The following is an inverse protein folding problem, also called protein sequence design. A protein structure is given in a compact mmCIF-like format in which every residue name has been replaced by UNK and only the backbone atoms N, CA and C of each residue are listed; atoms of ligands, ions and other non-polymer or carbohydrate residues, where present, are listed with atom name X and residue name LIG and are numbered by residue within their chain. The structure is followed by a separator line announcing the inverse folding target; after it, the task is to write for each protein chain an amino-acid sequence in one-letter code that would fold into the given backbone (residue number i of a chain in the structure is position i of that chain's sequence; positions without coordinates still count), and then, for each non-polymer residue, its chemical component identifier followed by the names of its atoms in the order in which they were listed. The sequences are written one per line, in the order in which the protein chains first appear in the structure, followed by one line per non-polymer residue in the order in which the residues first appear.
data_IF_715045024922
#
_entry.id   IF_715045024922
#
_cell.length_a   1.000
_cell.length_b   1.000
_cell.length_c   1.000
_cell.angle_alpha   90.00
_cell.angle_beta   90.00
_cell.angle_gamma   90.00
#
_symmetry.space_group_name_H-M   'P 1'
#
loop_
_entity.id
_entity.type
_entity.pdbx_description
1 polymer ?
#
# COMPACT_ATOMS: atom_id res chain seq x y z
N UNK A 1 10.29 -2.17 -19.29
CA UNK A 1 9.37 -1.19 -17.99
C UNK A 1 7.92 -1.09 -18.28
N UNK A 2 6.66 -1.45 -17.32
CA UNK A 2 5.61 -1.49 -17.50
C UNK A 2 4.91 -1.22 -16.19
N UNK A 3 3.92 -0.60 -16.20
CA UNK A 3 2.73 -0.72 -14.90
C UNK A 3 1.18 -0.74 -15.80
N UNK A 4 0.38 -1.15 -15.20
CA UNK A 4 -0.64 -2.03 -15.78
C UNK A 4 -0.88 -2.39 -16.77
N UNK A 5 0.17 -3.15 -17.46
CA UNK A 5 -0.22 -3.55 -18.82
C UNK A 5 0.62 -2.91 -19.44
N UNK A 6 1.07 -1.05 -19.49
CA UNK A 6 1.27 0.00 -20.72
C UNK A 6 2.97 -0.28 -20.70
N UNK A 7 3.34 -0.12 -21.01
CA UNK A 7 5.19 0.79 -21.24
C UNK A 7 5.11 2.06 -22.05
N UNK A 8 3.91 2.55 -22.01
CA UNK A 8 3.93 4.09 -22.67
C UNK A 8 3.22 4.76 -21.82
N UNK A 9 2.78 4.50 -20.51
CA UNK A 9 2.12 5.49 -19.43
C UNK A 9 2.99 6.33 -18.78
N UNK A 10 2.66 7.48 -18.11
CA UNK A 10 3.25 8.33 -17.35
C UNK A 10 4.11 7.35 -16.52
N UNK A 11 3.89 6.22 -16.03
CA UNK A 11 4.10 6.24 -14.77
C UNK A 11 5.13 4.60 -15.53
N UNK A 12 4.96 3.79 -16.19
CA UNK A 12 6.06 3.65 -17.18
C UNK A 12 7.41 4.14 -17.27
N UNK A 13 6.86 5.54 -17.35
CA UNK A 13 8.29 6.49 -18.12
C UNK A 13 8.98 6.66 -16.70
N UNK A 14 8.39 6.88 -15.74
CA UNK A 14 9.34 7.04 -14.10
C UNK A 14 9.54 6.07 -13.82
N UNK A 15 9.19 4.71 -13.95
CA UNK A 15 9.75 3.72 -13.72
C UNK A 15 10.97 3.24 -14.47
N UNK A 16 11.13 3.65 -15.73
CA UNK A 16 12.12 3.73 -16.58
C UNK A 16 12.93 4.60 -16.02
N UNK A 17 12.96 6.11 -15.89
CA UNK A 17 13.91 7.26 -15.35
C UNK A 17 14.60 6.92 -13.58
N UNK A 18 13.64 6.06 -12.83
CA UNK A 18 14.21 5.84 -11.47
C UNK A 18 14.95 4.43 -11.67
N UNK A 19 14.37 3.07 -12.54
CA UNK A 19 14.97 1.72 -12.36
C UNK A 19 16.09 1.44 -13.76
N UNK A 20 16.26 2.49 -14.50
CA UNK A 20 17.83 2.40 -15.54
C UNK A 20 18.89 1.90 -14.87
N UNK A 21 19.31 2.86 -13.56
CA UNK A 21 20.46 2.34 -13.10
C UNK A 21 20.34 1.07 -12.55
N UNK A 22 19.29 0.54 -12.49
CA UNK A 22 19.49 -1.05 -11.96
C UNK A 22 19.89 -2.35 -13.07
N UNK A 23 20.14 -1.66 -14.56
CA UNK A 23 19.85 -2.84 -15.59
C UNK A 23 21.13 -3.62 -15.58
N UNK A 24 22.20 -3.53 -14.95
CA UNK A 24 23.47 -4.69 -14.97
C UNK A 24 22.80 -5.84 -14.20
N UNK A 25 21.73 -5.49 -12.95
CA UNK A 25 21.38 -6.64 -12.22
C UNK A 25 20.53 -7.07 -13.11
N UNK A 26 19.55 -6.28 -13.57
CA UNK A 26 18.58 -7.18 -14.41
C UNK A 26 18.84 -7.63 -14.97
N UNK A 27 19.75 -7.65 -15.79
CA UNK A 27 20.56 -9.08 -16.80
C UNK A 27 20.89 -9.94 -16.11
N UNK A 28 21.53 -10.04 -14.83
CA UNK A 28 21.52 -11.06 -14.28
C UNK A 28 20.50 -11.98 -14.18
N UNK A 29 19.66 -11.65 -14.33
CA UNK A 29 17.89 -12.79 -13.35
C UNK A 29 17.34 -12.25 -15.10
N UNK A 30 17.62 -13.37 -16.25
CA UNK A 30 16.97 -12.99 -17.88
C UNK A 30 14.93 -13.28 -18.04
N UNK A 31 15.04 -14.29 -16.54
CA UNK A 31 13.90 -14.74 -16.73
C UNK A 31 12.91 -14.08 -15.77
N UNK A 32 13.49 -13.09 -14.94
CA UNK A 32 12.47 -12.03 -13.88
C UNK A 32 12.36 -10.62 -14.21
N UNK A 33 11.21 -10.77 -13.61
CA UNK A 33 10.31 -9.55 -13.42
C UNK A 33 10.80 -8.82 -12.12
N UNK A 34 11.05 -8.08 -11.89
CA UNK A 34 11.29 -7.00 -10.57
C UNK A 34 10.48 -5.97 -10.38
N UNK A 35 9.65 -5.93 -9.28
CA UNK A 35 8.43 -5.10 -8.56
C UNK A 35 9.57 -4.15 -7.91
N UNK A 36 8.86 -2.92 -8.02
CA UNK A 36 9.49 -1.54 -7.68
C UNK A 36 8.24 -0.70 -7.02
N UNK A 37 8.11 -0.47 -6.07
CA UNK A 37 7.42 0.70 -5.61
C UNK A 37 7.72 2.02 -5.57
N UNK A 38 7.66 2.82 -6.34
CA UNK A 38 8.10 4.16 -6.89
C UNK A 38 7.65 5.72 -6.08
N UNK A 39 8.20 6.01 -4.98
CA UNK A 39 7.84 7.38 -4.23
C UNK A 39 8.34 8.60 -4.98
N UNK A 40 7.91 9.48 -5.93
CA UNK A 40 8.26 10.73 -6.61
C UNK A 40 7.82 11.63 -6.03
N UNK A 41 8.01 12.99 -6.24
CA UNK A 41 7.37 14.20 -5.70
C UNK A 41 6.18 14.55 -7.17
N UNK A 42 6.12 13.57 -8.36
CA UNK A 42 5.46 14.16 -9.29
C UNK A 42 3.99 13.53 -8.72
N UNK A 43 4.07 12.40 -8.29
CA UNK A 43 2.92 11.28 -7.80
C UNK A 43 3.08 11.34 -6.06
N UNK A 44 2.65 12.34 -5.76
CA UNK A 44 2.81 12.23 -4.08
C UNK A 44 1.57 10.68 -3.25
N UNK A 45 2.04 10.68 -2.66
CA UNK A 45 1.66 9.36 -1.81
C UNK A 45 0.29 10.06 -0.82
N UNK A 46 -0.62 9.22 -0.98
CA UNK A 46 -1.29 9.60 0.37
C UNK A 46 -0.76 10.18 1.98
N UNK A 47 0.11 9.50 2.38
CA UNK A 47 1.11 9.69 3.41
C UNK A 47 2.02 9.57 2.83
N UNK A 48 2.65 11.06 3.52
CA UNK A 48 4.47 11.09 3.27
C UNK A 48 5.18 9.80 3.52
N UNK A 49 6.32 9.24 1.98
CA UNK A 49 6.76 8.09 2.32
C UNK A 49 8.06 8.77 1.74
N UNK A 50 9.20 8.37 2.22
CA UNK A 50 10.48 8.51 1.34
C UNK A 50 11.12 8.63 0.13
N UNK A 51 11.31 9.38 -0.45
CA UNK A 51 11.38 9.29 -2.10
C UNK A 51 12.20 8.27 -2.68
N UNK A 52 12.31 7.60 -3.52
CA UNK A 52 13.30 6.50 -4.17
C UNK A 52 12.49 5.72 -5.05
N UNK A 53 12.90 4.45 -5.06
CA UNK A 53 12.70 2.98 -5.73
C UNK A 53 12.67 1.89 -4.42
N UNK A 54 12.03 1.13 -4.25
CA UNK A 54 11.70 0.15 -3.27
C UNK A 54 11.63 -1.13 -3.97
N UNK A 55 12.29 -2.21 -3.73
CA UNK A 55 12.08 -3.53 -4.23
C UNK A 55 11.20 -4.25 -3.60
N UNK A 56 9.94 -4.73 -4.01
CA UNK A 56 9.23 -4.97 -3.11
C UNK A 56 9.54 -6.91 -4.01
N UNK A 57 9.43 -7.10 -5.08
CA UNK A 57 9.06 -8.49 -5.69
C UNK A 57 9.43 -8.63 -6.93
N UNK A 58 10.31 -9.94 -7.22
CA UNK A 58 10.67 -10.61 -7.84
C UNK A 58 9.85 -12.09 -8.75
N UNK A 59 9.35 -12.05 -9.87
CA UNK A 59 8.26 -12.76 -10.52
C UNK A 59 8.85 -13.55 -11.53
N UNK A 60 8.94 -14.90 -11.50
CA UNK A 60 9.50 -15.72 -12.82
C UNK A 60 8.38 -15.26 -14.04
N UNK A 61 8.95 -15.07 -15.20
CA UNK A 61 8.05 -14.25 -15.95
C UNK A 61 7.41 -15.36 -17.13
N UNK A 62 8.15 -16.91 -16.78
CA UNK A 62 7.44 -18.02 -17.14
C UNK A 62 6.33 -18.65 -16.26
N UNK A 63 6.43 -18.51 -15.52
CA UNK A 63 5.27 -19.47 -14.45
C UNK A 63 4.79 -18.39 -13.05
N UNK A 64 5.03 -17.44 -13.15
CA UNK A 64 4.49 -16.95 -12.38
C UNK A 64 4.76 -16.89 -11.33
N UNK A 65 5.58 -17.73 -10.65
CA UNK A 65 6.02 -17.98 -9.35
C UNK A 65 6.62 -16.91 -8.71
N UNK A 66 6.16 -16.51 -7.84
CA UNK A 66 6.90 -15.51 -6.97
C UNK A 66 8.43 -15.43 -5.74
N UNK A 67 9.19 -14.78 -5.91
CA UNK A 67 10.25 -15.27 -4.85
C UNK A 67 9.69 -14.85 -3.64
N UNK A 68 10.36 -15.92 -2.64
CA UNK A 68 10.23 -15.54 -0.84
C UNK A 68 10.92 -14.18 -0.97
N UNK A 69 9.92 -13.48 0.43
CA UNK A 69 11.38 -12.09 1.20
C UNK A 69 12.22 -12.45 1.42
N UNK A 70 12.38 -13.53 1.75
CA UNK A 70 14.16 -14.19 2.16
C UNK A 70 15.08 -13.96 0.92
N UNK A 71 14.59 -15.13 -0.15
CA UNK A 71 15.49 -14.66 -1.66
C UNK A 71 15.28 -13.09 -1.96
N UNK A 72 14.76 -12.40 -1.88
CA UNK A 72 14.34 -11.10 -2.39
C UNK A 72 15.39 -10.34 -1.36
N UNK A 73 15.69 -10.41 -0.27
CA UNK A 73 16.56 -9.82 0.69
C UNK A 73 18.67 -10.35 0.07
N UNK A 74 18.11 -11.70 -0.26
CA UNK A 74 19.46 -12.17 -0.30
C UNK A 74 19.89 -11.08 -2.11
N UNK A 75 19.17 -11.37 -2.87
CA UNK A 75 19.41 -10.33 -4.41
C UNK A 75 19.58 -8.96 -3.85
N UNK A 76 18.66 -8.21 -2.49
CA UNK A 76 19.26 -6.67 -2.40
C UNK A 76 20.82 -6.96 -1.39
N UNK A 77 20.87 -7.79 -0.78
CA UNK A 77 22.35 -8.06 -0.03
C UNK A 77 23.43 -8.03 -0.87
N UNK A 78 23.13 -8.62 -2.04
CA UNK A 78 24.38 -9.17 -2.91
C UNK A 78 24.57 -7.97 -3.94
N UNK A 79 23.78 -7.16 -4.01
CA UNK A 79 23.91 -5.58 -4.86
C UNK A 79 24.61 -4.38 -4.18
N UNK A 80 25.04 -4.89 -3.14
CA UNK A 80 25.94 -3.81 -2.18
C UNK A 80 25.35 -2.55 -1.37
N UNK A 81 23.66 -2.74 -1.58
CA UNK A 81 22.47 -2.29 -1.42
C UNK A 81 21.63 -1.23 -2.35
N UNK A 82 22.30 -1.19 -3.69
CA UNK A 82 21.48 -0.93 -4.86
C UNK A 82 20.24 -0.82 -4.72
N UNK A 83 19.51 -1.99 -4.35
CA UNK A 83 18.26 -2.31 -4.28
C UNK A 83 18.32 -2.61 -2.49
N UNK A 84 17.10 -1.03 -2.50
CA UNK A 84 16.53 -1.10 -1.21
C UNK A 84 15.29 -2.24 -0.97
N UNK A 85 15.22 -2.84 0.23
CA UNK A 85 13.93 -3.53 0.87
C UNK A 85 13.39 -2.51 1.23
N UNK A 86 12.31 -2.59 1.62
CA UNK A 86 11.12 -2.28 2.97
C UNK A 86 11.67 -2.82 4.12
N UNK A 87 11.72 -1.53 5.07
CA UNK A 87 11.92 -1.96 6.38
C UNK A 87 10.80 -1.42 7.37
N UNK A 88 10.82 -1.96 8.80
CA UNK A 88 9.51 -1.25 9.77
C UNK A 88 10.20 -0.18 10.48
N UNK A 89 11.29 -0.06 10.90
CA UNK A 89 11.48 0.98 11.92
C UNK A 89 12.96 0.79 12.04
N UNK A 90 13.49 1.82 12.64
CA UNK A 90 15.37 2.34 13.05
C UNK A 90 15.82 1.14 11.88
N UNK A 91 15.82 0.71 10.71
CA UNK A 91 16.80 -0.10 10.23
C UNK A 91 16.67 -1.79 10.60
N UNK A 92 15.16 -2.19 11.11
CA UNK A 92 14.82 -3.26 11.42
C UNK A 92 13.58 -3.50 9.92
N UNK A 93 13.66 -4.41 8.98
CA UNK A 93 13.43 -4.60 8.34
C UNK A 93 11.78 -5.80 8.64
N UNK A 94 12.08 -6.47 9.57
CA UNK A 94 11.09 -7.40 9.78
C UNK A 94 10.26 -7.32 11.47
N UNK A 95 9.00 -6.61 11.74
CA UNK A 95 8.15 -6.67 12.87
C UNK A 95 8.17 -8.32 13.17
N UNK A 96 9.01 -9.11 14.44
CA UNK A 96 8.19 -10.56 14.40
C UNK A 96 7.29 -10.44 15.62
N UNK A 97 5.68 -10.13 15.25
CA UNK A 97 4.74 -10.00 16.46
C UNK A 97 3.73 -11.19 16.57
N UNK A 98 2.92 -11.27 17.53
CA UNK A 98 1.67 -11.46 17.38
C UNK A 98 0.77 -10.89 16.51
N UNK A 99 -0.35 -11.71 16.19
CA UNK A 99 -1.56 -10.74 15.32
C UNK A 99 -2.16 -9.81 16.23
N UNK A 100 -2.39 -10.35 17.38
CA UNK A 100 -2.82 -9.54 18.34
C UNK A 100 -2.52 -8.25 18.69
N UNK A 101 -0.97 -8.52 18.86
CA UNK A 101 -0.16 -7.07 18.70
C UNK A 101 0.05 -6.43 17.87
N UNK A 102 0.00 -6.77 16.45
CA UNK A 102 -0.27 -6.21 15.46
C UNK A 102 -0.97 -5.21 15.23
N UNK A 103 -2.21 -5.80 15.76
CA UNK A 103 -3.43 -4.72 15.58
C UNK A 103 -3.52 -3.78 16.58
N UNK A 104 -2.82 -3.86 17.66
CA UNK A 104 -2.46 -2.78 18.12
C UNK A 104 -1.87 -1.48 17.83
N UNK A 105 -0.59 -2.27 17.37
CA UNK A 105 0.51 -1.21 16.63
C UNK A 105 0.32 -0.31 15.14
N UNK A 106 -1.26 -1.38 14.42
CA UNK A 106 -1.53 -0.80 13.30
C UNK A 106 -2.35 0.25 13.98
N UNK A 107 -2.99 0.31 14.94
CA UNK A 107 -4.04 1.55 15.64
C UNK A 107 -3.03 2.55 15.55
N UNK A 108 -2.19 2.60 16.30
CA UNK A 108 -1.25 3.85 16.40
C UNK A 108 -0.01 4.14 15.47
N UNK A 109 0.32 3.23 14.63
CA UNK A 109 1.43 3.86 12.94
C UNK A 109 0.09 5.06 12.34
N UNK A 110 1.18 5.67 11.71
CA UNK A 110 0.91 6.91 10.90
C UNK A 110 1.61 6.70 9.43
N UNK A 111 1.50 5.20 9.27
CA UNK A 111 2.03 5.02 7.75
C UNK A 111 1.03 4.22 6.96
N UNK A 112 1.36 3.53 5.66
CA UNK A 112 0.55 2.94 4.49
C UNK A 112 -0.07 1.68 5.78
N UNK A 113 0.40 1.56 5.73
CA UNK A 113 0.29 -0.23 7.05
C UNK A 113 1.20 -0.91 6.30
N UNK A 114 1.08 -2.41 6.76
CA UNK A 114 1.87 -4.01 6.78
C UNK A 114 1.50 -5.07 5.50
N UNK A 115 2.86 -5.26 5.17
CA UNK A 115 2.38 -6.82 4.28
C UNK A 115 2.85 -7.56 5.26
N UNK A 116 1.79 -8.63 5.98
CA UNK A 116 2.17 -9.82 6.68
C UNK A 116 2.19 -10.80 5.95
N UNK A 117 3.27 -11.72 6.53
CA UNK A 117 3.65 -12.57 6.32
C UNK A 117 3.53 -14.01 7.15
N UNK A 118 2.99 -15.18 7.03
CA UNK A 118 2.94 -15.94 7.57
C UNK A 118 3.97 -17.68 7.41
N UNK A 119 5.07 -17.65 7.85
CA UNK A 119 6.06 -18.51 7.15
C UNK A 119 5.44 -20.07 7.23
N UNK A 120 4.73 -20.42 8.50
CA UNK A 120 4.11 -21.58 8.79
C UNK A 120 3.02 -22.24 7.61
N UNK A 121 2.87 -20.60 6.34
CA UNK A 121 1.82 -21.01 5.57
C UNK A 121 1.92 -20.98 4.00
N UNK A 122 3.60 -21.28 3.79
CA UNK A 122 4.53 -21.41 2.83
C UNK A 122 4.22 -19.52 2.36
N UNK A 123 4.36 -18.89 3.16
CA UNK A 123 4.46 -16.98 3.15
C UNK A 123 3.17 -16.66 2.55
N UNK A 124 2.48 -17.10 2.98
CA UNK A 124 1.01 -16.22 2.80
C UNK A 124 1.33 -14.92 3.15
N UNK A 125 0.34 -14.18 2.36
CA UNK A 125 0.83 -12.66 2.49
C UNK A 125 -0.86 -11.73 2.42
N UNK A 126 -0.79 -11.35 3.24
CA UNK A 126 -2.24 -9.78 3.22
C UNK A 126 -1.56 -8.39 4.00
N UNK A 127 -2.42 -7.75 3.41
CA UNK A 127 -2.21 -6.17 3.42
C UNK A 127 -2.72 -6.45 4.83
N UNK A 128 -2.23 -5.46 5.84
CA UNK A 128 -3.15 -4.50 6.67
C UNK A 128 -2.89 -3.21 7.64
N UNK A 129 -3.87 -2.27 6.42
CA UNK A 129 -3.96 -1.09 6.21
C UNK A 129 -3.79 -0.48 8.23
N UNK A 130 -3.46 0.84 7.96
CA UNK A 130 -3.44 1.34 9.10
C UNK A 130 -4.84 1.98 9.45
N UNK A 131 -5.67 3.15 10.54
CA UNK A 131 -6.78 3.74 10.50
C UNK A 131 -6.34 5.02 9.86
N UNK A 132 -5.05 5.22 10.46
CA UNK A 132 -4.69 6.87 9.65
C UNK A 132 -4.66 6.70 7.94
N UNK A 133 -3.77 5.87 7.13
CA UNK A 133 -3.93 5.65 5.94
C UNK A 133 -5.41 5.33 5.58
N UNK A 134 -6.66 4.74 6.20
CA UNK A 134 -7.52 4.78 5.78
C UNK A 134 -8.62 6.11 5.74
N UNK A 135 -8.35 6.68 6.51
CA UNK A 135 -8.60 8.31 7.28
C UNK A 135 -8.84 9.04 6.12
N UNK A 136 -6.99 9.15 5.91
CA UNK A 136 -6.70 10.34 4.73
C UNK A 136 -6.78 10.28 3.17
N UNK A 137 -6.88 8.39 2.62
CA UNK A 137 -7.02 8.45 1.93
C UNK A 137 -8.68 8.36 1.14
N UNK A 138 -9.65 8.22 2.00
CA UNK A 138 -10.98 8.08 1.92
C UNK A 138 -10.95 9.97 1.96
N UNK A 139 -10.66 11.22 2.38
CA UNK A 139 -11.03 12.13 2.74
C UNK A 139 -10.00 12.44 1.19
N UNK A 140 -9.22 12.41 1.03
CA UNK A 140 -8.59 12.95 -0.38
C UNK A 140 -9.47 12.16 -1.52
N UNK A 141 -9.88 10.93 -1.99
CA UNK A 141 -10.43 10.88 -2.87
C UNK A 141 -12.23 11.00 -2.85
N UNK A 142 -12.48 11.36 -1.38
CA UNK A 142 -14.38 10.92 -1.81
C UNK A 142 -15.00 11.85 -0.68
N UNK A 143 -14.11 12.85 -0.15
CA UNK A 143 -14.64 13.86 0.77
C UNK A 143 -16.00 14.30 0.46
N UNK A 144 -16.09 15.10 -0.72
CA UNK A 144 -17.46 15.46 -1.18
C UNK A 144 -18.14 14.93 -1.85
N UNK A 145 -18.22 13.56 -2.16
CA UNK A 145 -19.55 12.68 -2.28
C UNK A 145 -19.70 12.05 -0.76
N UNK A 146 -19.08 11.96 0.45
CA UNK A 146 -19.46 11.92 1.16
C UNK A 146 -20.42 13.01 1.64
N UNK A 147 -19.87 14.32 2.07
CA UNK A 147 -20.46 15.24 2.32
C UNK A 147 -21.65 15.56 1.75
N UNK A 148 -21.89 15.40 0.25
CA UNK A 148 -23.25 15.70 -0.55
C UNK A 148 -24.27 14.35 -0.51
N UNK A 149 -23.75 12.92 0.10
CA UNK A 149 -24.90 12.10 0.30
C UNK A 149 -24.81 11.11 -1.19
N UNK A 150 -23.76 11.44 -1.96
CA UNK A 150 -23.71 10.88 -2.97
C UNK A 150 -22.79 9.54 -3.13
N UNK A 151 -22.07 8.63 -1.98
CA UNK A 151 -21.48 7.72 -1.85
C UNK A 151 -22.01 6.52 -2.73
N UNK A 152 -21.47 6.17 -3.25
CA UNK A 152 -21.64 4.59 -4.58
C UNK A 152 -20.83 3.79 -4.57
N UNK A 153 -20.96 2.77 -4.48
CA UNK A 153 -20.26 1.45 -3.88
C UNK A 153 -19.51 1.17 -5.21
N UNK A 154 -19.92 1.66 -6.35
CA UNK A 154 -19.58 1.22 -7.30
C UNK A 154 -18.24 1.78 -8.04
N UNK A 155 -17.84 3.00 -7.24
CA UNK A 155 -17.34 4.02 -7.60
C UNK A 155 -16.01 4.04 -6.88
N UNK A 156 -15.85 3.50 -5.41
CA UNK A 156 -15.07 3.33 -4.10
C UNK A 156 -14.55 2.39 -4.19
N UNK A 157 -13.14 2.25 -3.45
CA UNK A 157 -12.58 0.75 -3.13
C UNK A 157 -13.10 0.37 -2.29
N UNK A 158 -12.73 -1.13 -2.94
CA UNK A 158 -14.21 -1.98 -1.88
C UNK A 158 -13.50 -1.84 -0.46
N UNK A 159 -12.74 -1.28 0.14
CA UNK A 159 -12.07 -1.59 1.92
C UNK A 159 -12.89 -0.35 2.35
N UNK A 160 -13.63 0.82 1.69
CA UNK A 160 -14.54 1.66 2.06
C UNK A 160 -16.20 0.91 1.59
N UNK A 161 -16.42 -0.11 1.79
CA UNK A 161 -17.84 -0.39 1.06
C UNK A 161 -18.39 -1.06 2.83
N UNK A 162 -18.03 -1.08 3.51
CA UNK A 162 -18.40 -1.23 5.41
C UNK A 162 -18.85 0.09 5.98
N UNK A 163 -17.71 1.23 5.25
CA UNK A 163 -18.16 2.35 5.66
C UNK A 163 -19.75 2.89 5.31
N UNK A 164 -19.66 2.64 4.14
CA UNK A 164 -21.19 2.83 3.14
C UNK A 164 -21.84 2.43 3.38
N UNK A 165 -22.47 1.18 4.05
CA UNK A 165 -23.06 0.14 4.78
C UNK A 165 -23.67 0.66 6.06
N UNK A 166 -22.61 1.46 6.95
CA UNK A 166 -22.69 2.17 8.41
C UNK A 166 -23.48 3.24 7.89
N UNK A 167 -23.34 3.97 7.00
CA UNK A 167 -23.79 5.37 6.86
C UNK A 167 -25.24 5.00 6.64
N UNK A 168 -25.53 3.90 5.81
CA UNK A 168 -26.84 3.63 5.49
C UNK A 168 -27.68 3.48 6.37
N UNK A 169 -26.84 2.48 6.99
CA UNK A 169 -27.53 2.14 8.20
C UNK A 169 -28.12 2.91 9.30
N UNK A 170 -27.52 4.30 9.29
CA UNK A 170 -27.42 5.61 10.10
C UNK A 170 -27.67 6.48 9.16
N UNK A 171 -28.32 6.28 8.07
CA UNK A 171 -29.00 7.65 7.26
C UNK A 171 -29.23 8.89 8.13
N UNK A 172 -30.50 8.38 8.36
CA UNK A 172 -31.30 9.47 9.72
C UNK A 172 -30.36 10.57 10.14
N UNK A 173 -29.67 10.17 11.07
CA UNK A 173 -28.46 10.65 12.07
C UNK A 173 -27.24 11.25 11.09
N UNK A 174 -26.53 10.62 10.00
CA UNK A 174 -25.59 11.28 9.30
C UNK A 174 -26.17 12.11 8.63
N UNK A 175 -27.33 12.56 7.58
CA UNK A 175 -27.83 13.34 7.27
C UNK A 175 -28.34 15.06 8.27
N UNK A 176 -28.30 14.06 9.41
CA UNK A 176 -28.51 15.80 10.55
C UNK A 176 -27.76 16.16 11.34
N UNK A 177 -26.01 15.69 10.52
CA UNK A 177 -24.90 16.46 11.09
C UNK A 177 -24.66 17.39 10.87
N UNK A 178 -23.87 18.44 10.88
CA UNK A 178 -22.72 19.86 9.50
C UNK A 178 -21.81 18.69 9.22
N UNK A 179 -21.60 19.42 8.33
CA UNK A 179 -19.81 19.06 7.79
C UNK A 179 -18.97 18.30 8.71
N UNK A 180 -18.84 19.05 10.14
CA UNK A 180 -17.86 18.61 10.61
C UNK A 180 -18.33 17.33 11.71
N UNK A 181 -19.33 17.05 11.77
CA UNK A 181 -20.20 16.53 12.53
C UNK A 181 -20.07 15.36 11.63
N UNK A 182 -20.50 15.06 10.18
CA UNK A 182 -20.23 14.39 9.31
C UNK A 182 -18.76 13.72 8.84
N UNK A 183 -17.85 14.44 8.96
CA UNK A 183 -16.52 14.33 8.92
C UNK A 183 -15.86 13.31 10.23
N UNK A 184 -16.50 13.32 11.52
CA UNK A 184 -16.42 13.14 12.56
C UNK A 184 -16.87 11.82 12.40
N UNK A 185 -18.05 11.30 12.17
CA UNK A 185 -18.81 10.04 12.51
C UNK A 185 -17.97 9.24 11.04
N UNK A 186 -17.53 9.50 10.03
CA UNK A 186 -16.70 8.44 8.87
C UNK A 186 -15.46 8.25 10.01
N UNK A 187 -14.93 9.16 10.40
CA UNK A 187 -13.28 9.35 11.09
C UNK A 187 -13.89 8.15 11.95
N UNK A 188 -14.50 8.34 13.32
CA UNK A 188 -14.48 7.46 14.10
C UNK A 188 -14.87 5.93 13.57
N UNK A 189 -15.58 5.77 12.37
CA UNK A 189 -15.82 4.48 11.95
C UNK A 189 -14.58 3.46 11.52
N UNK A 190 -13.67 4.61 10.73
CA UNK A 190 -12.20 4.05 10.37
C UNK A 190 -11.50 3.86 11.35
N UNK A 191 -11.64 4.52 12.51
CA UNK A 191 -10.24 4.61 13.26
C UNK A 191 -10.51 2.84 14.10
N UNK A 192 -11.97 2.56 14.13
CA UNK A 192 -12.13 1.78 14.93
C UNK A 192 -12.32 -0.21 13.58
N UNK A 193 -12.19 -0.03 12.31
CA UNK A 193 -12.01 -0.87 11.30
C UNK A 193 -10.27 -1.65 11.68
#
# INVERSE_FOLDING_TARGET
YSTTGSTDSRFAQMAREHCCKFEEIFKRYPNKTFLFEITDESDPHIVEEELGETFIGLIDAKTGAQESEFELDKIAASTAGALKRPFYKDGEQYLKTSFSELKNIVKEAKFEGFMVYIPSQNDFCFKMKTPYYLVNKFFARSKNEALSGKLDKTKLDEEFHPLIDHIKANEREFRSLDEQGKLGFIKEFLEKV
#
